data_IF_023617827184
#
_entry.id   IF_023617827184
#
_cell.length_a   1.000
_cell.length_b   1.000
_cell.length_c   1.000
_cell.angle_alpha   90.00
_cell.angle_beta   90.00
_cell.angle_gamma   90.00
#
_symmetry.space_group_name_H-M   'P 1'
#
loop_
_entity.id
_entity.type
_entity.pdbx_description
1 polymer ?
#
# COMPACT_ATOMS: atom_id res chain seq x y z
N UNK A 1 8.43 8.55 17.65
CA UNK A 1 7.13 7.88 17.19
C UNK A 1 7.61 7.05 15.86
N UNK A 2 7.83 5.77 15.67
CA UNK A 2 8.50 5.50 14.21
C UNK A 2 7.53 5.60 12.94
N UNK A 3 7.85 5.83 11.46
CA UNK A 3 6.83 6.22 11.00
C UNK A 3 6.51 5.17 10.12
N UNK A 4 4.82 5.52 9.91
CA UNK A 4 3.84 4.16 9.85
C UNK A 4 2.68 4.55 9.47
N UNK A 5 1.83 3.71 8.66
CA UNK A 5 0.75 3.69 7.63
C UNK A 5 -0.37 3.18 8.24
N UNK A 6 -0.96 3.46 8.70
CA UNK A 6 -2.70 2.61 8.95
C UNK A 6 -3.79 2.71 8.19
N UNK A 7 -3.87 1.53 7.87
CA UNK A 7 -5.19 1.07 7.24
C UNK A 7 -6.65 0.23 7.69
N UNK A 8 -7.69 0.46 6.72
CA UNK A 8 -8.19 -0.83 7.32
C UNK A 8 -9.67 -0.70 6.02
N UNK A 9 -9.85 -2.10 5.55
CA UNK A 9 -11.07 -1.82 4.68
C UNK A 9 -12.35 -2.51 5.37
N UNK A 10 -13.28 -1.21 5.73
CA UNK A 10 -14.61 -1.05 6.13
C UNK A 10 -15.55 -2.30 5.99
N UNK A 11 -16.22 -2.74 5.06
CA UNK A 11 -16.52 -3.89 4.35
C UNK A 11 -16.22 -4.40 3.11
N UNK A 12 -15.50 -5.97 3.30
CA UNK A 12 -14.98 -6.80 2.74
C UNK A 12 -16.09 -7.38 1.65
N UNK A 13 -17.00 -7.63 2.31
CA UNK A 13 -18.30 -7.85 1.49
C UNK A 13 -18.85 -6.63 0.55
N UNK A 14 -18.82 -5.40 0.82
CA UNK A 14 -19.41 -4.19 -0.51
C UNK A 14 -18.97 -5.11 -1.86
N UNK A 15 -19.94 -4.30 -2.64
CA UNK A 15 -20.12 -4.26 -3.88
C UNK A 15 -18.97 -3.56 -4.58
N UNK A 16 -18.36 -2.59 -3.96
CA UNK A 16 -17.48 -1.14 -4.24
C UNK A 16 -16.00 -2.05 -4.00
N UNK A 17 -15.28 -2.86 -3.08
CA UNK A 17 -14.66 -3.54 -2.11
C UNK A 17 -14.12 -4.43 -3.13
N UNK A 18 -15.56 -5.33 -3.55
CA UNK A 18 -15.04 -6.78 -4.48
C UNK A 18 -14.74 -6.16 -5.58
N UNK A 19 -15.12 -4.81 -6.41
CA UNK A 19 -14.66 -4.37 -7.52
C UNK A 19 -12.77 -4.52 -7.59
N UNK A 20 -12.96 -3.54 -6.70
CA UNK A 20 -11.47 -2.92 -6.39
C UNK A 20 -10.50 -3.66 -6.13
N UNK A 21 -10.87 -4.79 -5.31
CA UNK A 21 -9.85 -6.09 -4.89
C UNK A 21 -8.95 -6.41 -5.91
N UNK A 22 -10.01 -7.32 -6.80
CA UNK A 22 -9.13 -8.37 -7.76
C UNK A 22 -8.25 -6.59 -9.24
N UNK A 23 -8.75 -5.66 -9.27
CA UNK A 23 -7.73 -4.65 -9.95
C UNK A 23 -6.66 -4.13 -8.92
N UNK A 24 -6.95 -3.83 -7.27
CA UNK A 24 -5.75 -3.56 -6.92
C UNK A 24 -4.89 -4.88 -6.64
N UNK A 25 -4.81 -6.11 -6.59
CA UNK A 25 -4.36 -7.04 -6.73
C UNK A 25 -2.88 -7.32 -8.26
N UNK A 26 -3.99 -6.79 -9.04
CA UNK A 26 -3.45 -6.55 -10.57
C UNK A 26 -2.52 -5.46 -10.76
N UNK A 27 -2.81 -4.47 -9.81
CA UNK A 27 -2.10 -3.14 -10.15
C UNK A 27 -0.93 -3.64 -9.24
N UNK A 28 -0.17 -4.14 -8.43
CA UNK A 28 0.69 -4.29 -7.66
C UNK A 28 1.76 -4.88 -8.28
N UNK A 29 1.69 -5.55 -9.52
CA UNK A 29 3.19 -5.98 -10.50
C UNK A 29 3.44 -4.54 -11.11
N UNK A 30 2.80 -3.65 -11.62
CA UNK A 30 3.12 -2.58 -12.28
C UNK A 30 3.71 -1.62 -11.42
N UNK A 31 3.06 -1.20 -10.20
CA UNK A 31 3.92 -0.58 -9.31
C UNK A 31 4.97 -1.04 -8.65
N UNK A 32 5.53 -2.39 -8.57
CA UNK A 32 6.40 -2.79 -8.22
C UNK A 32 8.10 -2.51 -9.24
N UNK A 33 7.27 -2.26 -10.63
CA UNK A 33 7.72 -2.06 -11.47
C UNK A 33 8.41 -1.00 -12.19
N UNK A 34 7.96 -0.03 -11.50
CA UNK A 34 7.48 1.01 -11.66
C UNK A 34 8.37 1.72 -10.78
N UNK A 35 8.53 1.46 -9.59
CA UNK A 35 9.34 1.79 -8.31
C UNK A 35 10.72 2.03 -8.24
N UNK A 36 11.65 0.88 -9.22
CA UNK A 36 12.39 0.83 -8.98
C UNK A 36 13.59 0.41 -7.85
N UNK A 37 12.64 0.06 -6.84
CA UNK A 37 12.99 -0.63 -5.56
C UNK A 37 13.05 -1.85 -5.25
N UNK A 38 14.30 -2.54 -4.63
CA UNK A 38 14.04 -3.63 -4.34
C UNK A 38 12.95 -4.19 -3.26
N UNK A 39 12.35 -5.09 -3.77
CA UNK A 39 11.05 -5.29 -2.71
C UNK A 39 11.24 -7.03 -3.06
N UNK A 40 10.44 -7.81 -1.66
CA UNK A 40 10.73 -9.57 -1.55
C UNK A 40 9.36 -9.95 -1.09
N UNK A 41 8.79 -10.76 -1.33
CA UNK A 41 7.57 -11.81 -1.11
C UNK A 41 7.98 -12.50 0.35
N UNK A 42 6.77 -13.33 0.63
CA UNK A 42 7.08 -13.74 1.99
C UNK A 42 7.61 -15.42 1.54
N UNK A 43 7.93 -15.90 0.91
CA UNK A 43 8.04 -17.29 0.45
C UNK A 43 9.71 -17.34 0.17
N UNK A 44 10.40 -16.56 0.77
CA UNK A 44 11.77 -17.23 1.05
C UNK A 44 12.03 -17.98 1.73
N UNK A 45 13.63 -18.71 1.55
CA UNK A 45 13.82 -20.09 2.79
C UNK A 45 14.71 -19.81 3.48
N UNK A 46 15.47 -18.64 3.33
CA UNK A 46 16.09 -17.86 4.32
C UNK A 46 15.64 -15.98 4.55
N UNK A 47 16.26 -15.62 5.67
CA UNK A 47 16.17 -13.79 5.13
C UNK A 47 17.08 -13.22 3.54
N UNK A 48 18.11 -13.64 3.11
CA UNK A 48 18.22 -13.70 2.45
C UNK A 48 18.37 -13.91 1.04
N UNK A 49 16.96 -14.97 0.73
CA UNK A 49 15.97 -15.11 -0.50
C UNK A 49 15.07 -13.74 -0.82
N UNK A 50 15.59 -13.45 -1.70
CA UNK A 50 14.72 -12.29 -2.50
C UNK A 50 13.79 -13.11 -3.27
N UNK A 51 12.07 -12.90 -3.36
CA UNK A 51 11.16 -13.94 -3.90
C UNK A 51 10.18 -12.15 -4.51
N UNK A 52 9.28 -13.04 -5.60
CA UNK A 52 8.50 -12.01 -6.25
C UNK A 52 7.67 -11.46 -4.63
N UNK A 53 7.07 -10.44 -4.69
CA UNK A 53 6.19 -9.77 -3.30
C UNK A 53 4.59 -10.89 -4.35
N UNK A 54 4.18 -11.60 -3.10
CA UNK A 54 2.70 -11.85 -2.89
C UNK A 54 1.57 -10.67 -3.34
N UNK A 55 0.83 -11.29 -4.74
CA UNK A 55 -0.61 -10.54 -5.13
C UNK A 55 -0.93 -11.23 -5.52
N UNK A 56 -2.24 -11.65 -4.93
CA UNK A 56 -3.27 -12.86 -5.41
C UNK A 56 -4.43 -12.47 -4.74
N UNK A 57 -5.74 -13.11 -5.46
CA UNK A 57 -7.16 -12.46 -5.24
C UNK A 57 -7.77 -13.34 -3.66
N UNK A 58 -7.15 -14.49 -3.69
CA UNK A 58 -6.75 -15.73 -2.53
C UNK A 58 -6.38 -15.49 -1.42
N UNK A 59 -5.02 -15.68 -1.84
CA UNK A 59 -4.60 -15.08 -0.52
C UNK A 59 -4.03 -13.76 0.19
N UNK A 60 -4.35 -12.85 -1.14
CA UNK A 60 -3.50 -11.50 -0.36
C UNK A 60 -2.19 -10.61 -1.25
N UNK A 61 -2.29 -9.66 -0.82
CA UNK A 61 -1.09 -9.06 -1.01
C UNK A 61 0.01 -8.79 0.11
N UNK A 62 0.51 -9.28 0.13
CA UNK A 62 2.65 -9.54 0.98
C UNK A 62 3.68 -8.67 0.64
N UNK A 63 4.37 -8.00 0.95
CA UNK A 63 5.89 -7.02 0.27
C UNK A 63 5.96 -6.82 1.52
N UNK A 64 7.72 -6.67 1.63
CA UNK A 64 8.87 -5.95 2.26
C UNK A 64 9.94 -5.53 1.06
N UNK A 65 10.66 -4.96 1.91
CA UNK A 65 12.05 -4.35 1.62
C UNK A 65 12.80 -5.58 1.30
N UNK A 66 13.91 -5.84 0.60
CA UNK A 66 14.87 -6.89 0.54
C UNK A 66 15.94 -6.66 1.82
N UNK A 67 16.59 -7.39 2.46
CA UNK A 67 17.44 -7.44 3.08
C UNK A 67 17.13 -5.80 4.56
N UNK A 68 18.68 -4.93 4.50
CA UNK A 68 18.45 -3.92 5.23
C UNK A 68 17.62 -2.68 5.05
N UNK A 69 17.14 -3.09 4.08
CA UNK A 69 15.87 -2.29 3.13
C UNK A 69 14.53 -2.70 3.54
N UNK A 70 14.24 -3.40 4.33
CA UNK A 70 12.57 -4.32 4.72
C UNK A 70 12.33 -3.53 6.51
N UNK A 71 11.42 -3.27 6.79
CA UNK A 71 11.18 -3.71 7.84
C UNK A 71 9.77 -4.28 8.71
N UNK A 72 9.28 -3.67 8.15
CA UNK A 72 7.25 -4.75 8.84
C UNK A 72 6.77 -5.37 7.44
N UNK A 73 6.55 -6.01 7.19
CA UNK A 73 5.31 -6.71 5.90
C UNK A 73 4.16 -5.97 5.81
N UNK A 74 4.39 -5.27 3.98
CA UNK A 74 2.72 -5.28 4.00
C UNK A 74 1.81 -6.13 4.04
N UNK A 75 0.75 -6.06 4.47
CA UNK A 75 -0.21 -7.21 4.93
C UNK A 75 -1.54 -6.73 4.25
N UNK A 76 -2.25 -7.28 3.38
CA UNK A 76 -3.34 -6.87 3.15
C UNK A 76 -4.42 -8.11 2.40
N UNK A 77 -5.16 -8.95 3.52
CA UNK A 77 -5.55 -9.93 2.83
C UNK A 77 -6.87 -10.27 3.62
N UNK A 78 -8.11 -11.19 3.61
CA UNK A 78 -9.44 -10.97 3.95
C UNK A 78 -9.28 -11.25 5.67
N UNK A 79 -8.28 -12.09 5.94
CA UNK A 79 -8.15 -12.61 7.08
C UNK A 79 -7.79 -11.45 8.45
N UNK A 80 -7.28 -10.72 7.93
CA UNK A 80 -6.46 -9.92 9.15
C UNK A 80 -7.19 -8.80 9.20
N UNK A 81 -7.27 -7.98 8.04
CA UNK A 81 -8.16 -6.38 7.09
C UNK A 81 -9.76 -6.27 8.06
N UNK A 82 -9.80 -7.44 8.92
CA UNK A 82 -11.47 -7.32 9.68
C UNK A 82 -10.84 -6.47 10.78
N UNK A 83 -10.03 -5.95 10.93
CA UNK A 83 -9.26 -5.12 12.23
C UNK A 83 -8.36 -3.87 11.81
N UNK A 84 -8.12 -2.77 11.96
CA UNK A 84 -7.41 -1.55 11.99
C UNK A 84 -5.57 -2.32 11.84
N UNK A 85 -5.24 -2.16 10.64
CA UNK A 85 -4.15 -2.29 10.27
C UNK A 85 -2.65 -1.46 9.95
N UNK A 86 -1.79 -2.04 10.21
CA UNK A 86 -0.57 -0.75 9.53
C UNK A 86 0.32 -1.19 9.41
N UNK A 87 1.32 -0.67 8.92
CA UNK A 87 2.99 -0.73 8.24
C UNK A 87 3.86 -0.18 8.93
N UNK A 88 4.64 -0.54 9.87
CA UNK A 88 6.26 0.46 10.28
C UNK A 88 7.18 0.39 8.74
N UNK A 89 7.07 1.22 7.91
CA UNK A 89 8.45 1.49 6.89
C UNK A 89 9.38 2.25 7.42
N UNK A 90 9.86 2.70 8.63
CA UNK A 90 10.75 3.77 8.59
C UNK A 90 11.32 4.41 8.00
N UNK A 91 10.36 4.80 6.63
CA UNK A 91 11.25 5.71 5.72
C UNK A 91 12.36 4.84 4.51
N UNK A 92 12.05 3.59 4.66
CA UNK A 92 12.85 3.07 3.92
C UNK A 92 12.55 2.69 2.33
N UNK A 93 13.62 2.76 1.29
CA UNK A 93 13.26 2.69 0.00
C UNK A 93 11.73 1.86 -0.66
N UNK A 94 11.67 1.01 -0.17
CA UNK A 94 10.53 0.18 -0.38
C UNK A 94 8.92 1.00 0.42
N UNK A 95 8.98 1.46 0.98
CA UNK A 95 7.87 2.94 1.62
C UNK A 95 7.12 3.30 0.21
N UNK A 96 8.06 3.85 -0.75
CA UNK A 96 6.91 4.11 -1.51
C UNK A 96 6.45 3.44 -2.70
N UNK A 97 6.62 1.92 -2.54
CA UNK A 97 5.68 0.87 -3.21
C UNK A 97 4.54 0.40 -2.11
N UNK A 98 5.10 0.89 -0.95
CA UNK A 98 4.07 0.30 0.30
C UNK A 98 3.13 1.65 0.08
N UNK A 99 3.32 2.84 0.36
CA UNK A 99 2.05 3.97 -0.25
C UNK A 99 1.57 3.83 -1.05
N UNK A 100 2.33 3.62 -2.34
CA UNK A 100 1.46 3.33 -3.20
C UNK A 100 0.54 2.59 -3.99
N UNK A 101 0.47 1.18 -2.86
CA UNK A 101 -0.70 0.26 -3.06
C UNK A 101 -1.69 0.67 -2.19
N UNK A 102 -1.48 1.35 -1.13
CA UNK A 102 -2.51 2.01 0.13
C UNK A 102 -3.18 3.15 -0.83
N UNK A 103 -2.62 4.08 -1.76
CA UNK A 103 -3.04 4.91 -2.51
C UNK A 103 -3.56 4.47 -3.69
N UNK A 104 -3.86 3.54 -4.30
CA UNK A 104 -4.52 2.81 -4.67
C UNK A 104 -5.66 1.91 -4.73
N UNK A 105 -5.55 1.33 -2.96
CA UNK A 105 -6.72 1.00 -2.38
C UNK A 105 -7.94 1.83 -2.33
N UNK A 106 -6.68 2.71 -2.25
CA UNK A 106 -8.30 4.30 -1.15
C UNK A 106 -8.64 4.70 -2.61
N UNK A 107 -7.67 4.88 -4.11
CA UNK A 107 -8.64 5.44 -5.14
C UNK A 107 -9.54 4.31 -5.93
N UNK A 108 -9.14 3.04 -5.48
CA UNK A 108 -10.10 2.26 -6.22
C UNK A 108 -11.58 2.27 -5.25
N UNK A 109 -11.40 2.35 -4.12
CA UNK A 109 -12.65 3.00 -3.12
C UNK A 109 -12.81 3.34 -1.88
N UNK A 110 -12.97 4.54 -2.12
CA UNK A 110 -12.42 5.48 -1.01
C UNK A 110 -13.64 5.81 -0.08
N UNK A 111 -14.60 5.60 -0.23
CA UNK A 111 -15.80 4.99 0.64
C UNK A 111 -15.48 3.26 1.72
N UNK A 112 -14.58 2.31 0.67
CA UNK A 112 -14.27 1.08 1.86
C UNK A 112 -12.89 1.27 2.48
N UNK A 113 -12.29 1.57 2.13
CA UNK A 113 -10.97 1.55 2.20
C UNK A 113 -10.32 2.84 2.81
N UNK A 114 -10.24 3.03 4.31
CA UNK A 114 -9.61 4.10 4.99
C UNK A 114 -8.04 3.76 4.82
N UNK A 115 -7.31 5.41 4.99
CA UNK A 115 -5.83 5.20 4.82
C UNK A 115 -5.17 6.73 5.52
N UNK A 116 -4.36 6.50 6.78
CA UNK A 116 -3.86 7.54 7.37
C UNK A 116 -2.49 7.25 7.32
N UNK A 117 -1.47 8.18 7.43
CA UNK A 117 -0.43 8.32 7.88
C UNK A 117 0.11 9.16 8.82
N UNK A 118 1.67 8.65 9.24
CA UNK A 118 2.42 9.86 10.14
C UNK A 118 2.82 11.03 9.67
N UNK A 119 2.89 10.85 8.56
CA UNK A 119 3.24 11.83 7.21
C UNK A 119 2.20 12.50 6.33
N UNK A 120 2.59 13.56 6.13
CA UNK A 120 1.59 14.51 5.42
C UNK A 120 1.79 14.50 4.04
N UNK A 121 0.39 14.71 3.56
CA UNK A 121 0.09 14.34 1.97
C UNK A 121 1.36 15.14 0.94
N UNK A 122 1.46 16.28 1.47
CA UNK A 122 1.74 17.49 0.77
C UNK A 122 3.43 17.98 1.08
N UNK A 123 3.55 16.77 2.29
CA UNK A 123 5.60 16.91 1.96
C UNK A 123 6.10 15.64 1.43
N UNK A 124 7.38 15.58 1.94
CA UNK A 124 7.97 14.62 1.10
C UNK A 124 7.67 13.35 1.22
N UNK A 125 7.26 12.56 2.27
CA UNK A 125 7.04 11.15 2.82
C UNK A 125 5.80 11.21 1.63
N UNK A 126 5.16 11.77 1.29
CA UNK A 126 4.12 11.22 0.36
C UNK A 126 4.35 11.27 -1.51
N UNK A 127 5.75 12.22 -1.52
CA UNK A 127 5.95 12.86 -3.16
C UNK A 127 6.06 11.61 -3.68
N UNK A 128 6.92 10.41 -3.61
CA UNK A 128 7.52 9.57 -4.28
C UNK A 128 6.53 8.38 -4.72
N UNK A 129 5.16 8.35 -3.95
CA UNK A 129 4.00 7.36 -3.83
C UNK A 129 3.44 8.00 -4.95
N UNK A 130 2.97 9.35 -4.97
CA UNK A 130 1.87 10.25 -5.70
C UNK A 130 2.75 10.68 -6.72
N UNK A 131 3.88 10.84 -6.95
CA UNK A 131 5.04 10.66 -8.74
C UNK A 131 4.24 9.12 -9.15
N UNK A 132 5.09 8.04 -8.56
CA UNK A 132 4.92 6.56 -8.77
C UNK A 132 3.08 6.60 -9.47
N UNK A 133 1.99 6.90 -8.60
CA UNK A 133 0.51 6.91 -9.17
C UNK A 133 0.48 7.70 -10.47
N UNK A 134 0.58 8.51 -10.36
CA UNK A 134 0.49 9.49 -11.36
C UNK A 134 1.13 8.81 -12.74
N UNK A 135 2.07 8.40 -12.76
CA UNK A 135 3.03 7.58 -13.59
C UNK A 135 2.35 6.49 -14.56
N UNK A 136 1.98 6.13 -13.49
CA UNK A 136 0.64 4.46 -13.60
C UNK A 136 -0.45 4.96 -14.03
N UNK A 137 -0.93 5.90 -13.81
CA UNK A 137 -2.65 6.64 -13.89
C UNK A 137 -2.47 7.96 -14.42
N UNK A 138 -2.17 8.49 -15.63
CA UNK A 138 -1.91 10.08 -15.79
C UNK A 138 -3.88 10.40 -16.07
N UNK A 139 -4.52 9.35 -16.60
CA UNK A 139 -5.84 10.24 -16.81
C UNK A 139 -6.77 9.93 -15.48
N UNK A 140 -6.42 9.36 -14.36
CA UNK A 140 -7.10 9.92 -12.85
C UNK A 140 -6.75 11.28 -12.25
N UNK A 141 -7.69 11.63 -11.59
CA UNK A 141 -7.59 12.55 -10.45
C UNK A 141 -7.15 12.02 -9.36
N UNK A 142 -5.43 12.23 -9.14
CA UNK A 142 -5.59 11.78 -7.66
C UNK A 142 -6.08 12.89 -6.21
N UNK A 143 -6.87 12.02 -4.85
CA UNK A 143 -7.08 12.70 -4.12
C UNK A 143 -6.18 12.57 -3.01
N UNK A 144 -6.26 13.31 -2.20
CA UNK A 144 -5.54 13.44 -0.63
C UNK A 144 -6.68 12.13 -0.27
N UNK A 145 -6.12 11.22 0.68
CA UNK A 145 -6.97 10.33 1.45
C UNK A 145 -6.88 10.96 3.10
N UNK A 146 -6.55 11.97 3.15
CA UNK A 146 -6.03 12.52 4.82
C UNK A 146 -7.21 13.87 4.47
N UNK A 147 -8.23 13.75 5.30
CA UNK A 147 -9.14 14.97 5.85
C UNK A 147 -8.26 15.99 6.06
N UNK A 148 -8.43 17.14 5.65
CA UNK A 148 -7.93 18.21 6.62
C UNK A 148 -8.56 18.34 7.50
N UNK A 149 -8.14 17.94 8.91
CA UNK A 149 -8.86 18.58 10.29
C UNK A 149 -9.48 20.04 9.61
N UNK A 150 -10.92 20.05 9.90
CA UNK A 150 -11.88 21.12 9.95
C UNK A 150 -11.17 21.40 11.44
N UNK A 151 -10.56 22.56 11.44
CA UNK A 151 -10.64 23.25 13.16
C UNK A 151 -11.69 22.99 13.59
N UNK A 152 -12.59 22.73 14.06
CA UNK A 152 -13.76 23.13 15.19
C UNK A 152 -13.85 24.30 16.00
#
# INVERSE_FOLDING_TARGET
MVYTHYFRVRDWRSKEWQSAWPQLVQDVQPIVDAADVPITGPDGEDEDTVTPPLADVDKGIELNGVADGGHEWLVINKKEATRFSFVKTVRKPYDAVVACVLLRAYMLAPRQFKLSSDGFWDEREWIDARQLYETLWPDETLESPFQEEEEA
#
